data_IF_699665767255
#
_entry.id   IF_699665767255
#
_cell.length_a   1.000
_cell.length_b   1.000
_cell.length_c   1.000
_cell.angle_alpha   90.00
_cell.angle_beta   90.00
_cell.angle_gamma   90.00
#
_symmetry.space_group_name_H-M   'P 1'
#
loop_
_entity.id
_entity.type
_entity.pdbx_description
1 polymer ?
#
# COMPACT_ATOMS: atom_id res chain seq x y z
N UNK A 1 -0.64 -15.31 21.22
CA UNK A 1 -0.96 -15.24 19.60
C UNK A 1 0.16 -14.24 18.69
N UNK A 2 0.42 -14.57 17.71
CA UNK A 2 1.13 -13.40 16.77
C UNK A 2 -0.36 -12.83 16.09
N UNK A 3 -0.17 -11.36 16.14
CA UNK A 3 -1.11 -10.71 15.84
C UNK A 3 -0.77 -10.42 14.07
N UNK A 4 -0.80 -11.36 12.69
CA UNK A 4 -0.56 -11.33 11.71
C UNK A 4 -1.05 -9.79 10.95
N UNK A 5 -0.20 -9.05 11.05
CA UNK A 5 0.02 -7.74 10.52
C UNK A 5 -0.38 -8.11 9.17
N UNK A 6 -1.47 -7.10 8.42
CA UNK A 6 -1.65 -7.01 7.16
C UNK A 6 -1.18 -5.49 6.35
N UNK A 7 0.04 -6.23 5.86
CA UNK A 7 0.45 -4.92 4.66
C UNK A 7 -0.02 -4.62 3.64
N UNK A 8 -0.50 -3.48 3.58
CA UNK A 8 -1.69 -2.92 2.56
C UNK A 8 -0.74 -1.84 1.79
N UNK A 9 -0.61 -2.06 0.32
CA UNK A 9 0.13 -1.01 -0.78
C UNK A 9 -0.86 -0.51 -1.50
N UNK A 10 -0.64 0.61 -1.90
CA UNK A 10 -1.49 1.58 -2.23
C UNK A 10 -0.99 2.67 -3.44
N UNK A 11 -1.26 2.49 -4.93
CA UNK A 11 -0.24 3.03 -5.69
C UNK A 11 -1.37 3.64 -6.48
N UNK A 12 -0.58 5.28 -5.56
CA UNK A 12 -1.59 6.35 -6.47
C UNK A 12 -1.27 7.23 -8.12
N UNK A 13 -2.12 6.97 -8.69
CA UNK A 13 -2.15 6.88 -10.03
C UNK A 13 -3.33 8.73 -10.23
N UNK A 14 -3.19 9.29 -10.78
CA UNK A 14 -3.85 10.48 -11.36
C UNK A 14 -5.52 10.77 -10.60
N UNK A 15 -6.17 9.54 -11.20
CA UNK A 15 -7.34 9.55 -10.33
C UNK A 15 -7.96 8.34 -9.75
N UNK A 16 -7.35 6.94 -9.71
CA UNK A 16 -7.66 5.79 -8.75
C UNK A 16 -6.27 5.44 -8.26
N UNK A 17 -6.42 4.84 -7.07
CA UNK A 17 -5.20 3.88 -6.37
C UNK A 17 -5.49 2.42 -6.64
N UNK A 18 -4.94 1.69 -6.94
CA UNK A 18 -3.91 0.59 -7.02
C UNK A 18 -3.81 0.00 -5.62
N UNK A 19 -4.90 -1.02 -5.00
CA UNK A 19 -4.70 -2.04 -4.04
C UNK A 19 -4.18 -2.49 -3.64
N UNK A 20 -3.07 -3.47 -3.44
CA UNK A 20 -3.00 -4.57 -2.97
C UNK A 20 -2.58 -4.98 -1.25
N UNK A 21 -3.02 -6.26 -0.90
CA UNK A 21 -2.46 -6.24 0.81
C UNK A 21 -1.69 -7.52 0.65
N UNK A 22 -1.08 -7.87 1.73
CA UNK A 22 0.33 -8.87 2.09
C UNK A 22 0.05 -9.10 3.31
N UNK A 23 -0.22 -10.55 3.63
CA UNK A 23 -0.10 -11.07 4.82
C UNK A 23 1.19 -11.61 5.18
N UNK A 24 1.48 -11.11 7.17
CA UNK A 24 2.62 -11.21 7.65
C UNK A 24 3.17 -12.61 7.89
N UNK A 25 4.34 -12.39 7.78
CA UNK A 25 4.99 -14.23 7.49
C UNK A 25 6.07 -14.09 6.07
N UNK A 26 6.94 -14.87 6.32
CA UNK A 26 7.87 -15.37 4.79
C UNK A 26 6.92 -15.86 3.69
N UNK A 27 6.06 -16.30 4.23
CA UNK A 27 4.90 -16.97 3.20
C UNK A 27 3.88 -16.29 2.72
N UNK A 28 3.62 -14.86 3.13
CA UNK A 28 2.30 -14.08 2.97
C UNK A 28 1.97 -13.69 1.65
N UNK A 29 0.68 -14.41 1.22
CA UNK A 29 0.60 -13.92 -0.27
C UNK A 29 0.16 -12.69 -0.47
N UNK A 30 0.73 -12.04 -1.62
CA UNK A 30 0.45 -11.08 -1.83
C UNK A 30 -0.89 -10.98 -3.25
N UNK A 31 -1.56 -10.62 -2.40
CA UNK A 31 -3.18 -10.28 -3.13
C UNK A 31 -3.62 -9.07 -3.92
N UNK A 32 -3.95 -8.62 -5.38
CA UNK A 32 -4.30 -7.76 -5.63
C UNK A 32 -5.78 -7.27 -5.39
N UNK A 33 -6.36 -6.47 -4.52
CA UNK A 33 -7.68 -6.15 -4.09
C UNK A 33 -8.96 -5.52 -5.40
N UNK A 34 -8.17 -4.74 -6.14
CA UNK A 34 -8.94 -3.72 -6.88
C UNK A 34 -7.79 -2.45 -6.98
N UNK A 35 -8.65 -1.82 -8.32
CA UNK A 35 -8.33 -0.10 -8.03
C UNK A 35 -9.63 0.76 -7.09
N UNK A 36 -9.07 1.43 -6.25
CA UNK A 36 -10.41 2.68 -6.07
C UNK A 36 -10.34 3.67 -6.82
N UNK A 37 -11.22 5.08 -6.49
CA UNK A 37 -10.91 6.12 -6.49
C UNK A 37 -10.01 6.89 -5.76
N UNK A 38 -9.27 7.89 -5.80
CA UNK A 38 -8.68 8.76 -4.56
C UNK A 38 -9.19 9.36 -3.96
N UNK A 39 -10.50 9.43 -4.45
CA UNK A 39 -11.97 10.97 -3.65
C UNK A 39 -11.52 9.89 -2.02
N UNK A 40 -11.21 10.77 -1.17
CA UNK A 40 -11.54 10.39 0.21
C UNK A 40 -12.74 9.51 0.97
N UNK A 41 -13.77 9.54 0.68
CA UNK A 41 -14.67 8.78 0.72
C UNK A 41 -14.59 7.47 0.07
N UNK A 42 -14.24 7.20 -0.74
CA UNK A 42 -13.68 5.74 -1.17
C UNK A 42 -12.49 5.30 -0.79
N UNK A 43 -11.66 6.26 -0.36
CA UNK A 43 -10.19 5.46 0.53
C UNK A 43 -10.76 4.86 2.08
N UNK A 44 -11.71 5.89 2.76
CA UNK A 44 -12.60 5.31 3.97
C UNK A 44 -13.03 4.25 3.87
N UNK A 45 -14.17 4.54 2.79
CA UNK A 45 -14.71 2.87 2.87
C UNK A 45 -13.67 1.64 2.73
N UNK A 46 -12.62 1.92 2.15
CA UNK A 46 -11.98 0.90 1.42
C UNK A 46 -10.91 0.30 2.83
N UNK A 47 -10.70 1.22 3.79
CA UNK A 47 -9.92 1.02 5.11
C UNK A 47 -10.69 0.06 5.83
N UNK A 48 -12.36 0.88 6.17
CA UNK A 48 -13.14 0.19 6.97
C UNK A 48 -13.42 -1.30 6.53
N UNK A 49 -13.29 -1.31 5.36
CA UNK A 49 -13.04 -3.05 4.53
C UNK A 49 -12.37 -3.63 4.93
N UNK A 50 -11.11 -3.53 4.98
CA UNK A 50 -10.15 -4.03 5.14
C UNK A 50 -9.97 -3.96 6.88
N UNK A 51 -9.94 -3.09 7.79
CA UNK A 51 -9.94 -3.23 9.54
C UNK A 51 -11.05 -4.14 9.90
N UNK A 52 -12.30 -4.54 9.27
CA UNK A 52 -13.10 -5.69 9.46
C UNK A 52 -12.80 -6.69 9.11
N UNK A 53 -11.86 -7.13 8.08
CA UNK A 53 -11.29 -8.51 8.15
C UNK A 53 -9.92 -8.47 9.12
N UNK A 54 -9.02 -7.57 9.22
CA UNK A 54 -7.94 -7.87 9.80
C UNK A 54 -7.36 -6.69 10.89
N UNK A 55 -6.71 -7.56 11.68
CA UNK A 55 -6.94 -7.03 12.93
C UNK A 55 -6.03 -5.91 13.29
N UNK A 56 -4.85 -5.90 12.33
CA UNK A 56 -3.55 -4.81 12.34
C UNK A 56 -3.50 -4.34 10.81
N UNK A 57 -3.37 -3.48 10.41
CA UNK A 57 -3.18 -3.37 8.98
C UNK A 57 -2.24 -1.89 9.79
N UNK A 58 -0.67 -2.34 8.74
CA UNK A 58 -0.26 -1.03 8.10
C UNK A 58 -0.01 -0.95 6.66
N UNK A 59 -0.10 0.41 6.25
CA UNK A 59 -0.43 0.89 5.14
C UNK A 59 0.75 1.40 4.32
N UNK A 60 0.65 1.23 3.19
CA UNK A 60 2.13 2.21 2.50
C UNK A 60 1.93 2.69 0.98
N UNK A 61 2.62 3.76 0.42
CA UNK A 61 2.15 4.40 -0.55
C UNK A 61 3.00 4.94 -1.26
N UNK A 62 3.52 4.92 -2.51
CA UNK A 62 4.45 5.51 -3.47
C UNK A 62 3.72 7.17 -3.52
N UNK A 63 5.10 8.04 -2.89
CA UNK A 63 5.27 9.40 -2.98
C UNK A 63 4.77 9.76 -3.98
N UNK A 64 3.49 10.22 -4.65
CA UNK A 64 3.03 10.59 -6.15
C UNK A 64 2.82 12.44 -5.73
N UNK A 65 2.85 13.20 -7.17
CA UNK A 65 2.85 14.36 -7.16
C UNK A 65 0.95 14.98 -6.11
N UNK A 66 0.94 14.07 -5.69
CA UNK A 66 -0.84 14.87 -4.96
C UNK A 66 -0.40 14.48 -3.76
N UNK A 67 0.59 14.58 -2.92
CA UNK A 67 1.29 14.87 -1.73
C UNK A 67 0.98 13.92 -0.50
N UNK A 68 0.91 14.14 0.83
CA UNK A 68 0.58 13.72 1.99
C UNK A 68 -1.06 13.45 2.25
N UNK A 69 -1.99 14.04 1.77
CA UNK A 69 -3.35 13.70 1.38
C UNK A 69 -3.38 12.48 2.08
N UNK A 70 -3.54 11.70 1.70
CA UNK A 70 -3.51 10.13 1.36
C UNK A 70 -2.89 9.42 3.16
N UNK A 71 -1.91 9.85 3.18
CA UNK A 71 -1.04 9.47 4.28
C UNK A 71 -1.72 10.27 6.12
N UNK A 72 -2.23 11.78 5.63
CA UNK A 72 -3.08 12.36 6.99
C UNK A 72 -4.62 11.33 6.52
N UNK A 73 -5.04 11.38 5.71
CA UNK A 73 -6.30 10.72 6.14
C UNK A 73 -6.47 9.05 6.62
N UNK A 74 -5.22 8.51 6.53
CA UNK A 74 -5.37 6.72 6.94
C UNK A 74 -4.86 7.63 8.41
N UNK A 75 -3.72 8.23 8.52
CA UNK A 75 -3.93 8.28 10.16
C UNK A 75 -4.50 8.72 10.73
N UNK A 76 -6.00 9.75 10.55
CA UNK A 76 -6.69 10.35 10.94
C UNK A 76 -8.15 8.87 11.20
N UNK A 77 -8.15 7.70 10.64
CA UNK A 77 -8.41 6.82 10.68
C UNK A 77 -7.95 6.07 11.41
N UNK A 78 -6.70 6.33 11.88
CA UNK A 78 -6.37 5.33 13.62
C UNK A 78 -5.33 4.13 12.73
N UNK A 79 -4.99 4.31 11.53
CA UNK A 79 -4.12 3.57 11.04
C UNK A 79 -2.84 3.92 10.28
N UNK A 80 -1.81 3.10 11.28
CA UNK A 80 -0.13 3.46 10.25
C UNK A 80 0.00 3.57 8.77
N UNK A 81 0.76 4.58 8.39
CA UNK A 81 0.69 4.69 6.76
C UNK A 81 2.06 5.18 6.75
N UNK A 82 3.05 4.56 5.69
CA UNK A 82 4.06 4.26 5.75
C UNK A 82 4.19 5.25 3.80
N UNK A 83 5.15 6.27 4.04
CA UNK A 83 5.50 6.90 3.24
C UNK A 83 6.06 6.66 2.10
N UNK A 84 6.20 6.15 1.16
CA UNK A 84 7.75 4.90 0.23
C UNK A 84 7.94 6.53 -0.89
N UNK A 85 9.14 6.47 -0.92
CA UNK A 85 10.01 7.11 -2.38
C UNK A 85 10.07 6.86 -3.58
N UNK A 86 9.30 7.46 -4.25
CA UNK A 86 9.24 6.48 -5.75
C UNK A 86 10.63 5.80 -6.03
N UNK A 87 11.57 6.58 -5.80
CA UNK A 87 13.23 6.24 -5.97
C UNK A 87 13.77 4.89 -5.32
N UNK A 88 12.91 4.77 -3.96
CA UNK A 88 13.30 3.09 -3.17
C UNK A 88 12.51 2.06 -3.65
N UNK A 89 11.63 2.23 -4.77
CA UNK A 89 11.22 0.90 -5.22
C UNK A 89 11.96 0.16 -6.28
N UNK A 90 13.19 -0.33 -6.56
CA UNK A 90 13.83 -0.95 -7.49
C UNK A 90 13.63 -1.36 -8.45
N UNK A 91 13.10 -0.45 -9.38
CA UNK A 91 12.62 -0.99 -11.03
C UNK A 91 14.41 -1.38 -11.96
N UNK A 92 13.85 -2.29 -12.33
CA UNK A 92 14.93 -3.08 -12.97
C UNK A 92 15.28 -1.97 -14.39
N UNK A 93 16.59 -2.01 -14.80
CA UNK A 93 16.79 -1.38 -16.28
C UNK A 93 16.20 -1.94 -16.86
N UNK A 94 15.17 -1.70 -17.88
CA UNK A 94 14.68 -2.02 -18.81
C UNK A 94 13.19 -2.34 -18.87
N UNK A 95 12.69 -2.18 -17.73
CA UNK A 95 11.41 -2.47 -17.30
C UNK A 95 10.51 -1.06 -17.59
N UNK A 96 10.59 -0.81 -18.85
CA UNK A 96 9.48 0.16 -19.23
C UNK A 96 8.24 0.21 -19.32
N UNK A 97 7.11 -0.76 -18.78
CA UNK A 97 6.30 -1.21 -19.00
C UNK A 97 5.58 -1.10 -17.45
N UNK A 98 5.52 0.16 -16.48
CA UNK A 98 4.90 0.15 -15.33
C UNK A 98 3.63 -0.66 -15.60
N UNK A 99 3.35 -2.04 -14.94
CA UNK A 99 2.16 -2.70 -14.85
C UNK A 99 1.96 -2.68 -13.18
N UNK A 100 1.21 -1.92 -13.35
CA UNK A 100 1.04 -1.04 -11.38
C UNK A 100 0.66 -2.93 -11.27
N UNK A 101 0.16 -3.50 -11.33
CA UNK A 101 -0.49 -4.68 -10.56
C UNK A 101 1.24 -5.76 -10.20
N UNK A 102 2.38 -5.54 -11.20
CA UNK A 102 3.44 -5.87 -10.40
C UNK A 102 4.44 -4.49 -9.39
N UNK A 103 4.36 -3.45 -9.80
CA UNK A 103 4.61 -2.88 -8.72
C UNK A 103 4.38 -2.35 -7.37
N UNK A 104 2.55 -3.19 -7.43
CA UNK A 104 2.01 -3.05 -6.14
C UNK A 104 2.40 -4.29 -5.30
N UNK A 105 2.60 -5.49 -6.58
CA UNK A 105 2.79 -6.90 -5.82
C UNK A 105 4.74 -6.63 -5.30
N UNK A 106 5.54 -5.72 -5.75
CA UNK A 106 7.01 -5.60 -5.12
C UNK A 106 6.75 -4.77 -4.10
N UNK A 107 6.34 -3.84 -3.92
CA UNK A 107 5.98 -2.55 -2.35
C UNK A 107 5.76 -3.82 -1.88
N UNK A 108 4.88 -4.33 -1.72
CA UNK A 108 3.92 -5.39 -0.67
C UNK A 108 5.19 -6.60 -0.31
N UNK A 109 5.43 -6.84 -1.28
CA UNK A 109 6.56 -7.96 -0.35
C UNK A 109 7.79 -7.66 0.27
N UNK A 110 8.46 -6.25 -0.15
CA UNK A 110 9.34 -5.25 0.54
C UNK A 110 9.19 -4.44 1.45
N UNK A 111 8.05 -4.05 2.06
CA UNK A 111 7.08 -4.11 3.06
C UNK A 111 7.60 -4.47 4.10
N UNK A 112 6.82 -5.81 4.05
CA UNK A 112 6.82 -7.08 4.91
C UNK A 112 8.25 -7.40 5.05
N UNK A 113 9.02 -7.38 4.42
CA UNK A 113 10.44 -7.06 4.82
C UNK A 113 11.14 -6.67 5.74
N UNK A 114 10.57 -5.12 5.99
CA UNK A 114 10.99 -4.36 6.55
C UNK A 114 12.19 -3.45 5.75
N UNK A 115 12.36 -3.93 4.23
CA UNK A 115 13.19 -2.93 3.63
C UNK A 115 12.96 -2.08 2.93
N UNK A 116 11.97 -1.23 3.24
CA UNK A 116 11.75 0.08 2.99
C UNK A 116 11.81 1.24 4.00
N UNK A 117 12.58 1.52 3.57
CA UNK A 117 13.00 3.30 4.71
C UNK A 117 11.93 3.90 4.55
N UNK A 118 11.09 4.54 4.95
CA UNK A 118 10.26 5.51 5.41
C UNK A 118 10.79 6.54 4.78
N UNK A 119 10.37 7.44 4.46
CA UNK A 119 11.18 9.10 4.45
C UNK A 119 9.91 10.20 4.96
#
# INVERSE_FOLDING_TARGET
MEYSTTYVAMDTHKKTIAVSVAEAGRRGEVRYIGEISSDPTAVAKMVAKLAARHARLSFCYEAGPCGYGLHRQITQLGHECVVVAPSLIPTRPGDRVKTDRRDATAIAALFRSAELTAV
#
